data_IF_757156906980
#
_entry.id   IF_757156906980
#
_cell.length_a   1.000
_cell.length_b   1.000
_cell.length_c   1.000
_cell.angle_alpha   90.00
_cell.angle_beta   90.00
_cell.angle_gamma   90.00
#
_symmetry.space_group_name_H-M   'P 1'
#
loop_
_entity.id
_entity.type
_entity.pdbx_description
1 polymer ?
#
# COMPACT_ATOMS: atom_id res chain seq x y z
N UNK A 1 -32.25 -13.78 -22.25
CA UNK A 1 -31.54 -13.18 -23.48
C UNK A 1 -30.98 -12.03 -22.87
N UNK A 2 -29.52 -11.93 -23.40
CA UNK A 2 -28.92 -10.54 -22.51
C UNK A 2 -29.01 -10.42 -21.12
N UNK A 3 -27.81 -10.91 -20.36
CA UNK A 3 -27.64 -11.11 -19.20
C UNK A 3 -27.20 -9.67 -18.65
N UNK A 4 -28.78 -8.98 -18.43
CA UNK A 4 -28.16 -7.74 -17.75
C UNK A 4 -27.45 -8.18 -16.49
N UNK A 5 -26.63 -7.57 -16.04
CA UNK A 5 -26.15 -7.86 -14.65
C UNK A 5 -27.41 -6.14 -13.93
N UNK A 6 -28.00 -6.78 -13.37
CA UNK A 6 -28.72 -6.05 -12.61
C UNK A 6 -28.01 -4.59 -11.87
N UNK A 7 -28.14 -3.43 -12.57
CA UNK A 7 -27.47 -2.36 -12.00
C UNK A 7 -27.43 -2.23 -10.10
N UNK A 8 -26.60 -2.33 -9.68
CA UNK A 8 -27.08 -2.49 -8.29
C UNK A 8 -27.53 -1.21 -7.86
N UNK A 9 -29.08 -0.86 -7.24
CA UNK A 9 -29.08 0.29 -7.32
C UNK A 9 -29.12 0.36 -5.80
N UNK A 10 -27.97 1.43 -5.59
CA UNK A 10 -27.73 1.65 -4.00
C UNK A 10 -28.33 2.94 -3.78
N UNK A 11 -29.61 2.36 -2.74
CA UNK A 11 -30.32 3.46 -2.42
C UNK A 11 -29.81 3.92 -0.94
N UNK A 12 -29.31 5.20 -1.32
CA UNK A 12 -28.85 6.35 -0.33
C UNK A 12 -30.06 7.10 0.46
N UNK A 13 -29.83 7.12 1.72
CA UNK A 13 -30.74 7.93 2.47
C UNK A 13 -30.45 9.16 3.01
N UNK A 14 -30.85 10.34 2.95
CA UNK A 14 -30.18 11.89 3.70
C UNK A 14 -31.10 12.37 4.56
N UNK A 15 -30.73 13.11 5.34
CA UNK A 15 -31.30 13.82 6.27
C UNK A 15 -32.43 14.39 5.43
N UNK A 16 -33.12 15.74 5.73
CA UNK A 16 -33.94 16.35 5.50
C UNK A 16 -32.92 17.39 4.94
N UNK A 17 -32.53 17.80 6.05
CA UNK A 17 -31.08 19.18 6.06
C UNK A 17 -30.29 18.99 4.50
N UNK A 18 -29.97 17.36 4.40
CA UNK A 18 -29.09 17.49 3.47
C UNK A 18 -29.80 17.09 2.35
N UNK A 19 -31.25 16.63 2.30
CA UNK A 19 -31.92 16.80 0.56
C UNK A 19 -32.17 18.50 0.66
N UNK A 20 -32.40 18.69 1.88
CA UNK A 20 -32.65 20.45 1.31
C UNK A 20 -31.52 21.00 0.76
N UNK A 21 -30.09 21.18 1.40
CA UNK A 21 -28.90 21.38 0.88
C UNK A 21 -28.67 20.99 -0.75
N UNK A 22 -28.89 19.59 -1.06
CA UNK A 22 -28.69 18.83 -2.45
C UNK A 22 -29.49 19.91 -3.26
N UNK A 23 -30.84 20.07 -2.88
CA UNK A 23 -31.64 20.41 -3.98
C UNK A 23 -31.55 21.68 -3.93
N UNK A 24 -30.94 22.90 -3.12
CA UNK A 24 -30.32 23.94 -3.54
C UNK A 24 -29.40 24.01 -4.54
N UNK A 25 -28.40 23.19 -4.13
CA UNK A 25 -27.12 22.87 -5.23
C UNK A 25 -27.57 22.55 -6.07
N UNK A 26 -27.86 21.76 -6.25
CA UNK A 26 -28.98 21.22 -7.77
C UNK A 26 -29.35 22.59 -8.83
N UNK A 27 -29.97 23.33 -8.25
CA UNK A 27 -30.78 24.30 -8.81
C UNK A 27 -29.49 25.74 -9.25
N UNK A 28 -28.80 25.69 -8.02
CA UNK A 28 -28.03 26.61 -8.61
C UNK A 28 -26.81 26.27 -9.31
N UNK A 29 -26.63 25.05 -9.70
CA UNK A 29 -25.32 24.28 -10.94
C UNK A 29 -26.43 23.69 -11.92
N UNK A 30 -27.89 24.07 -12.04
CA UNK A 30 -28.70 23.67 -13.15
C UNK A 30 -28.88 22.48 -13.60
N UNK A 31 -28.31 21.31 -12.82
CA UNK A 31 -28.43 19.76 -12.57
C UNK A 31 -29.77 19.42 -12.11
N UNK A 32 -29.95 17.98 -11.99
CA UNK A 32 -30.98 17.23 -11.06
C UNK A 32 -30.49 17.10 -9.41
N UNK A 33 -31.52 17.10 -8.60
CA UNK A 33 -30.96 17.21 -7.35
C UNK A 33 -30.53 15.22 -7.55
N UNK A 34 -30.81 14.32 -8.28
CA UNK A 34 -29.77 12.88 -8.36
C UNK A 34 -28.36 13.15 -8.68
N UNK A 35 -28.65 14.06 -9.98
CA UNK A 35 -26.69 14.08 -10.19
C UNK A 35 -25.89 15.16 -9.34
N UNK A 36 -26.88 16.03 -8.66
CA UNK A 36 -25.80 16.98 -7.78
C UNK A 36 -25.50 15.63 -6.40
N UNK A 37 -26.20 14.58 -5.85
CA UNK A 37 -26.03 13.75 -5.16
C UNK A 37 -24.96 12.72 -5.40
N UNK A 38 -24.71 12.26 -6.26
CA UNK A 38 -23.76 11.89 -7.39
C UNK A 38 -22.57 12.61 -7.68
N UNK A 39 -22.38 13.51 -7.68
CA UNK A 39 -21.27 14.51 -8.22
C UNK A 39 -20.93 14.69 -6.53
N UNK A 40 -21.43 14.49 -5.95
CA UNK A 40 -20.92 14.72 -3.97
C UNK A 40 -20.21 13.50 -3.55
N UNK A 41 -20.88 12.18 -4.03
CA UNK A 41 -20.34 10.99 -3.65
C UNK A 41 -19.49 10.92 -4.18
N UNK A 42 -19.20 10.63 -5.42
CA UNK A 42 -18.68 10.79 -6.48
C UNK A 42 -16.59 11.68 -6.22
N UNK A 43 -17.21 12.60 -5.66
CA UNK A 43 -16.03 13.97 -5.55
C UNK A 43 -15.31 13.25 -3.79
N UNK A 44 -16.58 12.47 -3.26
CA UNK A 44 -16.08 12.04 -1.76
C UNK A 44 -15.24 10.93 -1.75
N UNK A 45 -15.51 10.38 -2.73
CA UNK A 45 -14.53 8.61 -2.98
C UNK A 45 -13.27 8.93 -3.45
N UNK A 46 -13.25 10.93 -4.61
CA UNK A 46 -12.03 10.49 -4.97
C UNK A 46 -11.44 11.29 -3.89
N UNK A 47 -11.78 11.99 -2.79
CA UNK A 47 -10.85 12.61 -2.38
C UNK A 47 -10.34 11.54 -1.06
N UNK A 48 -11.24 10.70 -0.78
CA UNK A 48 -10.86 9.13 -0.21
C UNK A 48 -9.39 8.74 -0.91
N UNK A 49 -9.65 8.15 -1.95
CA UNK A 49 -9.08 7.78 -2.70
C UNK A 49 -7.65 8.84 -3.20
N UNK A 50 -7.86 9.88 -2.67
CA UNK A 50 -6.74 11.23 -3.03
C UNK A 50 -6.01 10.92 -1.46
N UNK A 51 -6.69 10.86 -0.43
CA UNK A 51 -6.42 11.04 0.86
C UNK A 51 -5.93 9.23 0.97
N UNK A 52 -6.04 8.11 0.65
CA UNK A 52 -5.25 6.97 0.77
C UNK A 52 -3.74 7.15 0.08
N UNK A 53 -3.98 7.71 -1.40
CA UNK A 53 -2.67 7.73 -2.15
C UNK A 53 -1.82 8.40 -1.29
N UNK A 54 -2.33 9.78 -0.66
CA UNK A 54 -1.53 10.59 0.23
C UNK A 54 -0.97 10.20 1.77
N UNK A 55 -1.99 9.40 2.49
CA UNK A 55 -1.13 8.22 3.58
C UNK A 55 0.08 7.45 3.29
N UNK A 56 -0.06 7.19 2.42
CA UNK A 56 1.32 6.53 1.40
C UNK A 56 2.01 7.15 1.49
N UNK A 57 2.28 8.50 0.70
CA UNK A 57 2.91 8.97 0.63
C UNK A 57 3.89 9.45 1.86
N UNK A 58 3.01 9.85 2.87
CA UNK A 58 3.12 10.41 4.16
C UNK A 58 4.11 9.54 4.75
N UNK A 59 3.36 8.21 5.32
CA UNK A 59 3.99 7.24 5.44
C UNK A 59 5.49 7.03 4.93
N UNK A 60 5.96 7.18 4.03
CA UNK A 60 6.67 7.17 3.12
C UNK A 60 7.70 7.83 3.22
N UNK A 61 7.03 8.97 3.37
CA UNK A 61 8.05 10.55 3.42
C UNK A 61 8.96 10.31 5.47
N UNK A 62 7.87 9.45 6.11
CA UNK A 62 8.54 9.08 7.50
C UNK A 62 9.49 8.18 7.84
N UNK A 63 9.20 7.38 6.63
CA UNK A 63 10.34 5.97 6.86
C UNK A 63 11.33 6.02 5.89
N UNK A 64 11.31 6.41 5.04
CA UNK A 64 12.57 7.65 3.90
C UNK A 64 13.11 8.48 5.42
N UNK A 65 12.61 9.44 6.03
CA UNK A 65 13.58 10.05 7.14
C UNK A 65 14.03 9.87 8.22
N UNK A 66 13.75 8.20 8.67
CA UNK A 66 14.09 7.20 9.57
C UNK A 66 15.20 6.30 9.18
N UNK A 67 15.56 6.25 7.50
CA UNK A 67 16.22 5.62 7.33
C UNK A 67 17.34 6.87 6.66
N UNK A 68 17.24 7.52 6.22
CA UNK A 68 18.54 8.89 6.14
C UNK A 68 18.88 9.34 7.12
N UNK A 69 18.58 9.46 8.41
CA UNK A 69 19.18 9.50 9.91
C UNK A 69 20.03 8.37 10.20
N UNK A 70 19.75 7.18 9.91
CA UNK A 70 20.32 6.12 9.78
C UNK A 70 21.84 5.75 9.50
N UNK A 71 21.52 6.43 8.33
CA UNK A 71 23.51 5.90 7.62
C UNK A 71 23.86 7.36 7.29
N UNK A 72 25.39 7.39 7.09
CA UNK A 72 26.23 8.46 7.22
C UNK A 72 25.93 9.13 5.89
N UNK A 73 26.32 10.69 5.31
CA UNK A 73 26.53 10.99 4.52
C UNK A 73 27.40 9.90 3.51
N UNK A 74 28.26 9.30 3.40
CA UNK A 74 28.88 8.92 2.52
C UNK A 74 28.60 7.54 1.92
N UNK A 75 27.62 6.94 2.91
CA UNK A 75 26.74 5.99 2.30
C UNK A 75 25.99 6.38 1.29
N UNK A 76 24.95 7.37 2.01
CA UNK A 76 24.06 8.20 1.20
C UNK A 76 24.59 8.89 -0.28
N UNK A 77 25.42 9.25 -0.06
CA UNK A 77 25.99 10.15 -1.13
C UNK A 77 25.91 9.43 -2.90
N UNK A 78 26.31 8.41 -2.77
CA UNK A 78 26.02 7.76 -4.56
C UNK A 78 24.88 7.55 -4.48
N UNK A 79 23.80 7.29 -3.76
CA UNK A 79 22.45 7.04 -3.91
C UNK A 79 21.27 8.22 -4.48
N UNK A 80 21.41 9.46 -3.91
CA UNK A 80 21.26 10.84 -3.56
C UNK A 80 20.74 11.42 -5.45
N UNK A 81 22.44 10.57 -6.35
CA UNK A 81 22.37 10.78 -7.54
C UNK A 81 21.91 10.41 -8.70
N UNK A 82 21.33 9.03 -8.08
CA UNK A 82 20.80 8.16 -9.05
C UNK A 82 19.08 8.15 -9.27
N UNK A 83 18.65 9.03 -8.84
CA UNK A 83 16.78 9.25 -9.00
C UNK A 83 15.99 8.21 -9.82
N UNK A 84 15.04 7.27 -8.46
CA UNK A 84 13.94 6.86 -9.10
C UNK A 84 12.50 6.53 -8.23
N UNK A 85 11.53 7.07 -8.55
CA UNK A 85 10.22 7.04 -8.50
C UNK A 85 9.63 6.94 -7.01
N UNK A 86 8.58 7.24 -6.16
CA UNK A 86 8.60 7.36 -4.97
C UNK A 86 8.08 6.05 -3.89
N UNK A 87 7.18 5.02 -4.54
CA UNK A 87 6.74 4.48 -3.54
C UNK A 87 7.43 2.74 -3.48
N UNK A 88 7.73 2.19 -5.09
CA UNK A 88 8.75 0.83 -5.15
C UNK A 88 9.74 1.15 -4.69
N UNK A 89 10.66 2.09 -4.62
CA UNK A 89 11.67 2.50 -5.01
C UNK A 89 12.54 2.83 -3.17
N UNK A 90 12.03 3.06 -2.38
CA UNK A 90 12.88 3.64 -1.43
C UNK A 90 12.78 2.32 -0.60
N UNK A 91 11.62 1.53 -0.18
CA UNK A 91 12.67 -0.14 0.49
C UNK A 91 13.70 -0.96 -0.18
N UNK A 92 13.49 -1.12 -1.84
CA UNK A 92 13.90 -1.52 -2.36
C UNK A 92 15.81 -0.83 -2.55
N UNK A 93 15.86 0.66 -2.25
CA UNK A 93 16.92 1.35 -2.29
C UNK A 93 18.04 1.41 -1.18
N UNK A 94 16.90 1.25 -0.07
CA UNK A 94 18.16 0.99 1.31
C UNK A 94 17.99 -0.62 1.37
N UNK A 95 17.65 -1.44 1.24
CA UNK A 95 18.02 -2.91 0.93
C UNK A 95 18.95 -3.53 1.14
N UNK A 96 20.40 -3.23 0.05
CA UNK A 96 21.32 -3.41 0.12
C UNK A 96 22.54 -3.02 0.83
N UNK A 97 22.05 -1.73 2.06
CA UNK A 97 22.38 -1.35 3.22
C UNK A 97 22.12 -1.72 3.92
N UNK A 98 21.36 -2.50 4.45
CA UNK A 98 20.65 -2.95 5.77
C UNK A 98 20.78 -4.55 5.68
N UNK A 99 20.95 -5.01 6.63
CA UNK A 99 21.40 -6.38 7.26
C UNK A 99 20.10 -6.88 7.33
N UNK A 100 19.84 -8.10 7.35
CA UNK A 100 19.29 -9.05 6.86
C UNK A 100 17.87 -8.90 7.94
N UNK A 101 18.17 -8.46 9.53
CA UNK A 101 17.39 -8.48 10.73
C UNK A 101 16.85 -7.16 10.26
N UNK A 102 17.33 -6.45 9.84
CA UNK A 102 17.15 -4.56 9.92
C UNK A 102 16.15 -4.48 8.73
N UNK A 103 16.08 -5.12 7.10
CA UNK A 103 15.36 -5.29 6.49
C UNK A 103 14.45 -6.09 6.98
N UNK A 104 13.62 -7.21 7.83
CA UNK A 104 12.51 -7.79 7.99
C UNK A 104 12.03 -6.68 9.29
N UNK A 105 12.96 -6.19 10.27
CA UNK A 105 12.28 -5.02 11.17
C UNK A 105 11.71 -3.80 10.42
N UNK A 106 12.41 -3.09 9.36
CA UNK A 106 11.83 -2.15 8.37
C UNK A 106 10.16 -2.65 7.66
N UNK A 107 10.04 -3.76 7.37
CA UNK A 107 9.06 -4.48 6.67
C UNK A 107 7.85 -4.53 7.58
N UNK A 108 8.23 -5.60 8.80
CA UNK A 108 7.36 -5.53 9.76
C UNK A 108 6.56 -4.16 10.64
N UNK A 109 7.85 -3.64 10.11
CA UNK A 109 7.51 -1.73 10.58
C UNK A 109 6.16 -0.91 10.15
N UNK A 110 6.23 -0.99 8.54
CA UNK A 110 6.22 -0.74 7.21
C UNK A 110 4.50 -1.16 7.83
N UNK A 111 4.22 -2.45 7.38
CA UNK A 111 2.78 -2.94 7.51
C UNK A 111 2.17 -2.85 8.87
N UNK A 112 2.62 -3.13 9.71
CA UNK A 112 1.92 -2.63 11.49
C UNK A 112 1.66 -1.02 10.96
N UNK A 113 2.44 0.00 10.55
CA UNK A 113 1.78 1.34 10.23
C UNK A 113 0.75 1.32 9.50
N UNK A 114 0.42 0.19 8.81
CA UNK A 114 -0.61 -0.15 7.20
C UNK A 114 -1.75 -0.66 8.10
N UNK A 115 -1.64 -1.06 9.58
CA UNK A 115 -2.43 -2.02 9.91
C UNK A 115 -3.22 -3.41 9.46
N UNK A 116 -1.29 -3.63 9.29
CA UNK A 116 -1.52 -4.98 8.68
C UNK A 116 -0.52 -5.90 9.29
N UNK A 117 -0.12 -7.37 10.05
CA UNK A 117 0.84 -8.08 10.46
C UNK A 117 1.42 -8.81 9.41
N UNK A 118 2.12 -9.04 9.61
CA UNK A 118 3.35 -9.90 9.05
C UNK A 118 4.36 -11.22 10.15
N UNK A 119 4.37 -12.18 9.79
CA UNK A 119 4.30 -13.88 10.69
C UNK A 119 5.59 -14.01 9.88
N UNK A 120 6.25 -14.72 10.53
CA UNK A 120 7.72 -15.18 10.53
C UNK A 120 7.71 -16.44 10.58
N UNK A 121 8.25 -17.57 9.81
CA UNK A 121 8.27 -19.04 10.24
C UNK A 121 9.74 -19.14 10.11
N UNK A 122 10.91 -19.55 10.81
CA UNK A 122 12.08 -19.46 10.44
C UNK A 122 12.38 -21.15 10.76
N UNK A 123 12.33 -22.31 9.77
CA UNK A 123 13.04 -23.55 9.34
C UNK A 123 14.05 -23.97 8.24
N UNK A 124 14.70 -24.71 9.12
CA UNK A 124 15.67 -25.22 8.01
C UNK A 124 17.08 -24.17 7.37
N UNK A 125 16.79 -22.88 7.90
CA UNK A 125 17.70 -21.97 7.28
C UNK A 125 16.93 -21.05 6.35
N UNK A 126 15.73 -21.61 6.45
CA UNK A 126 14.74 -20.63 5.47
C UNK A 126 14.06 -19.44 6.69
N UNK A 127 13.76 -18.51 6.01
CA UNK A 127 12.48 -17.84 6.94
C UNK A 127 11.03 -17.66 5.64
N UNK A 128 9.99 -17.76 6.08
CA UNK A 128 8.89 -17.92 5.47
C UNK A 128 8.34 -16.64 5.95
N UNK A 129 8.37 -15.86 5.12
CA UNK A 129 6.82 -14.16 5.25
C UNK A 129 5.45 -14.48 5.04
N UNK A 130 4.95 -14.00 5.24
CA UNK A 130 3.56 -14.33 5.31
C UNK A 130 3.09 -13.03 5.97
N UNK A 131 2.38 -12.40 5.07
CA UNK A 131 0.77 -11.60 5.65
C UNK A 131 -0.28 -11.92 4.77
N UNK A 132 -1.31 -11.93 6.18
CA UNK A 132 -2.31 -12.65 5.88
C UNK A 132 -3.48 -11.70 6.61
N UNK A 133 -5.07 -11.98 5.40
CA UNK A 133 -6.07 -11.20 6.16
C UNK A 133 -5.81 -9.65 5.87
N UNK A 134 -5.22 -9.55 4.42
CA UNK A 134 -5.54 -7.78 4.53
C UNK A 134 -7.24 -7.88 3.49
N UNK A 135 -7.72 -7.06 4.02
CA UNK A 135 -9.03 -6.59 3.66
C UNK A 135 -8.80 -5.25 1.79
N UNK A 136 -7.96 -5.42 1.28
CA UNK A 136 -7.21 -4.58 0.50
C UNK A 136 -7.48 -5.43 -0.98
N UNK A 137 -7.30 -6.88 -1.00
CA UNK A 137 -7.44 -7.46 -1.85
C UNK A 137 -6.33 -7.39 -2.70
N UNK A 138 -6.39 -8.32 -3.55
CA UNK A 138 -5.34 -9.50 -4.44
C UNK A 138 -4.26 -8.36 -4.87
N UNK A 139 -4.34 -7.08 -5.78
CA UNK A 139 -3.30 -6.47 -6.73
C UNK A 139 -3.00 -5.81 -5.32
N UNK A 140 -3.08 -5.22 -4.07
CA UNK A 140 -2.51 -4.53 -3.36
C UNK A 140 -1.71 -6.02 -2.69
N UNK A 141 -1.98 -6.52 -2.36
CA UNK A 141 -1.38 -8.06 -1.74
C UNK A 141 0.15 -7.98 -2.72
N UNK A 142 -0.18 -8.61 -3.56
CA UNK A 142 0.63 -8.82 -4.77
C UNK A 142 1.72 -7.67 -5.19
N UNK A 143 1.13 -6.61 -4.94
CA UNK A 143 2.31 -5.50 -5.02
C UNK A 143 2.86 -4.61 -4.10
N UNK A 144 2.57 -4.95 -3.02
CA UNK A 144 3.55 -5.24 -1.73
C UNK A 144 4.22 -6.26 -1.40
N UNK A 145 3.82 -7.58 -1.72
CA UNK A 145 4.28 -8.69 -1.57
C UNK A 145 5.91 -8.40 -2.61
N UNK A 146 5.46 -8.27 -3.71
CA UNK A 146 6.79 -8.16 -4.63
C UNK A 146 7.75 -6.83 -4.28
N UNK A 147 7.26 -6.26 -3.73
CA UNK A 147 8.01 -4.90 -3.53
C UNK A 147 9.10 -5.65 -2.49
N UNK A 148 8.99 -6.64 -1.35
CA UNK A 148 9.56 -6.94 -0.58
C UNK A 148 10.73 -8.48 -1.31
N UNK A 149 9.54 -8.93 -1.87
CA UNK A 149 10.98 -10.28 -2.51
C UNK A 149 11.61 -9.56 -3.68
N UNK A 150 11.19 -8.17 -4.28
CA UNK A 150 12.67 -7.58 -4.80
C UNK A 150 13.69 -7.38 -4.00
N UNK A 151 12.92 -6.41 -2.86
CA UNK A 151 13.51 -6.03 -1.79
C UNK A 151 15.17 -6.66 -1.54
N UNK A 152 14.49 -7.61 -1.11
CA UNK A 152 15.58 -9.55 -0.65
C UNK A 152 16.69 -9.79 -1.74
N UNK A 153 16.28 -9.96 -2.89
CA UNK A 153 16.72 -10.34 -4.14
C UNK A 153 18.41 -9.10 -4.57
N UNK A 154 17.70 -7.93 -4.76
CA UNK A 154 18.52 -6.72 -4.48
C UNK A 154 19.75 -6.52 -3.54
N UNK A 155 19.20 -6.66 -2.59
CA UNK A 155 20.44 -7.42 -1.21
C UNK A 155 20.91 -8.01 -1.47
N UNK A 156 21.29 -9.40 -2.27
CA UNK A 156 21.48 -10.99 -2.79
C UNK A 156 21.17 -11.72 -1.98
N UNK A 157 20.46 -11.42 -0.66
CA UNK A 157 19.44 -12.57 -0.26
C UNK A 157 18.86 -13.85 -1.17
N UNK A 158 18.66 -14.80 -1.26
CA UNK A 158 18.46 -16.24 -1.58
C UNK A 158 16.64 -15.84 -1.63
N UNK A 159 15.82 -15.58 -2.61
CA UNK A 159 14.38 -15.48 -2.25
C UNK A 159 13.77 -16.48 -2.93
N UNK A 160 12.51 -17.22 -3.06
CA UNK A 160 12.04 -18.36 -3.59
C UNK A 160 10.45 -18.60 -3.05
N UNK A 161 9.56 -19.26 -3.99
CA UNK A 161 8.47 -19.40 -3.67
C UNK A 161 7.14 -18.10 -3.36
N UNK A 162 7.19 -17.34 -4.30
CA UNK A 162 6.74 -16.07 -4.06
C UNK A 162 4.80 -16.32 -4.30
N UNK A 163 3.66 -16.21 -3.68
CA UNK A 163 2.92 -16.75 -3.64
C UNK A 163 1.54 -15.62 -3.26
N UNK A 164 0.38 -15.53 -4.17
CA UNK A 164 -0.46 -14.25 -3.35
C UNK A 164 -1.86 -14.85 -4.03
N UNK A 165 -3.05 -14.64 -3.29
CA UNK A 165 -3.83 -14.25 -3.49
C UNK A 165 -4.72 -13.07 -3.11
N UNK A 166 -6.17 -13.39 -2.77
CA UNK A 166 -6.72 -12.32 -2.05
C UNK A 166 -7.20 -11.93 -0.95
N UNK A 167 -6.24 -12.74 -0.15
CA UNK A 167 -6.54 -12.79 1.39
C UNK A 167 -4.54 -12.54 1.86
N UNK A 168 -3.96 -12.84 0.89
CA UNK A 168 -2.80 -13.40 1.65
C UNK A 168 -1.60 -13.30 0.24
N UNK A 169 -0.47 -12.71 1.04
CA UNK A 169 0.76 -13.00 0.21
C UNK A 169 2.17 -14.04 0.92
N UNK A 170 2.74 -15.22 0.30
CA UNK A 170 3.96 -15.84 1.06
C UNK A 170 5.26 -15.52 0.17
N UNK A 171 6.10 -15.19 1.03
CA UNK A 171 7.35 -15.95 0.21
C UNK A 171 8.70 -16.42 1.00
N UNK A 172 9.46 -17.23 0.38
CA UNK A 172 10.40 -17.97 1.79
C UNK A 172 12.14 -16.93 0.92
N UNK A 173 13.36 -16.43 2.05
CA UNK A 173 14.17 -16.27 2.19
C UNK A 173 15.42 -17.16 2.70
N UNK A 174 16.39 -16.91 1.94
CA UNK A 174 17.36 -18.10 2.93
C UNK A 174 18.20 -17.13 3.78
N UNK A 175 18.11 -17.38 4.83
CA UNK A 175 18.85 -16.96 6.43
C UNK A 175 19.75 -16.57 6.26
N UNK A 176 20.94 -15.66 6.10
CA UNK A 176 22.50 -15.63 5.64
C UNK A 176 23.16 -16.23 7.27
N UNK A 177 23.90 -17.51 7.04
CA UNK A 177 24.73 -17.52 8.13
C UNK A 177 25.53 -16.48 8.55
N UNK A 178 25.24 -16.54 10.03
CA UNK A 178 25.79 -15.87 11.37
C UNK A 178 27.26 -15.51 11.34
#
# INVERSE_FOLDING_TARGET
MAVKTKDEVISLRFTKDHINSIKKLAQENNISPTKAAENIINNHLDVLDKCFKRQDMIIQRSEIKKLYNRFTKKELDPWIKTKYEPTVSCMQLFSPMLKFEEMTETMSSWFKQNGHHLYYDDKDGLRTITCANSDMGYNWLYVNGMIYFKMFNDAKHVTSDFKSDEESFEFKIKIPEQ
#
